data_IF_643404315470
#
_entry.id   IF_643404315470
#
_cell.length_a   1.000
_cell.length_b   1.000
_cell.length_c   1.000
_cell.angle_alpha   90.00
_cell.angle_beta   90.00
_cell.angle_gamma   90.00
#
_symmetry.space_group_name_H-M   'P 1'
#
loop_
_entity.id
_entity.type
_entity.pdbx_description
1 polymer ?
#
# COMPACT_ATOMS: atom_id res chain seq x y z
N UNK A 1 -19.21 -14.54 5.27
CA UNK A 1 -20.17 -13.44 5.96
C UNK A 1 -21.34 -13.75 5.25
N UNK A 2 -22.43 -13.54 6.23
CA UNK A 2 -23.87 -13.86 5.75
C UNK A 2 -23.92 -12.43 5.24
N UNK A 3 -25.01 -12.59 4.30
CA UNK A 3 -25.78 -11.49 3.75
C UNK A 3 -27.00 -10.83 4.21
N UNK A 4 -26.91 -9.64 4.95
CA UNK A 4 -28.14 -8.99 5.95
C UNK A 4 -29.58 -9.35 4.59
N UNK A 5 -30.46 -10.27 5.46
CA UNK A 5 -31.38 -10.08 4.22
C UNK A 5 -32.91 -9.84 5.11
N UNK A 6 -34.09 -9.06 5.14
CA UNK A 6 -35.20 -8.72 4.99
C UNK A 6 -36.03 -9.90 4.92
N UNK A 7 -36.74 -10.66 5.84
CA UNK A 7 -38.01 -10.93 5.43
C UNK A 7 -39.20 -10.67 5.94
N UNK A 8 -39.90 -10.18 4.67
CA UNK A 8 -41.45 -9.70 4.92
C UNK A 8 -42.33 -10.86 4.98
N UNK A 9 -42.58 -10.85 6.03
CA UNK A 9 -43.27 -12.34 6.06
C UNK A 9 -45.39 -12.05 5.93
N UNK A 10 -45.84 -11.08 5.28
CA UNK A 10 -46.95 -10.56 4.78
C UNK A 10 -46.90 -10.58 3.59
N UNK A 11 -46.03 -10.31 3.06
CA UNK A 11 -46.22 -10.65 1.51
C UNK A 11 -45.34 -12.10 0.92
N UNK A 12 -44.86 -12.89 2.28
CA UNK A 12 -43.89 -14.13 2.09
C UNK A 12 -42.35 -13.79 1.00
N UNK A 13 -41.94 -12.70 1.06
CA UNK A 13 -41.03 -12.22 0.33
C UNK A 13 -39.43 -12.53 0.97
N UNK A 14 -39.00 -12.66 0.94
CA UNK A 14 -37.24 -12.74 1.31
C UNK A 14 -36.33 -11.89 0.01
N UNK A 15 -36.10 -10.61 0.77
CA UNK A 15 -35.24 -9.67 0.41
C UNK A 15 -33.95 -9.78 0.77
N UNK A 16 -32.81 -10.00 -0.21
CA UNK A 16 -31.40 -10.14 0.29
C UNK A 16 -30.55 -8.89 -0.39
N UNK A 17 -30.16 -8.53 0.54
CA UNK A 17 -29.10 -6.96 0.80
C UNK A 17 -28.02 -7.45 0.00
N UNK A 18 -27.48 -7.11 -1.52
CA UNK A 18 -26.20 -7.40 -2.07
C UNK A 18 -26.02 -6.38 -2.14
N UNK A 19 -24.93 -5.76 -1.40
CA UNK A 19 -24.57 -3.66 -1.98
C UNK A 19 -23.54 -4.17 -2.75
N UNK A 20 -23.54 -3.36 -3.87
CA UNK A 20 -22.90 -3.63 -5.34
C UNK A 20 -21.59 -3.59 -4.47
N UNK A 21 -20.50 -4.47 -4.71
CA UNK A 21 -19.04 -4.15 -4.48
C UNK A 21 -18.85 -3.11 -4.78
N UNK A 22 -17.97 -2.20 -3.94
CA UNK A 22 -17.24 -1.08 -4.16
C UNK A 22 -15.85 -0.72 -5.03
N UNK A 23 -16.22 -1.37 -6.66
CA UNK A 23 -15.03 -1.59 -7.72
C UNK A 23 -14.05 -0.61 -7.50
N UNK A 24 -14.18 0.64 -8.34
CA UNK A 24 -13.51 1.66 -7.78
C UNK A 24 -12.71 1.80 -6.53
N UNK A 25 -13.17 2.20 -5.72
CA UNK A 25 -12.14 1.74 -4.45
C UNK A 25 -11.52 0.58 -4.20
N UNK A 26 -11.83 -0.62 -4.67
CA UNK A 26 -11.15 -1.60 -4.53
C UNK A 26 -10.02 -1.43 -5.40
N UNK A 27 -10.05 -1.34 -6.77
CA UNK A 27 -8.59 -0.60 -7.84
C UNK A 27 -8.21 0.62 -7.15
N UNK A 28 -8.77 1.72 -6.41
CA UNK A 28 -7.68 2.80 -5.52
C UNK A 28 -6.74 2.10 -4.84
N UNK A 29 -7.76 1.02 -4.04
CA UNK A 29 -6.67 0.94 -2.61
C UNK A 29 -5.48 0.20 -3.10
N UNK A 30 -5.76 -1.19 -4.16
CA UNK A 30 -4.72 -1.92 -4.56
C UNK A 30 -3.67 -0.74 -5.49
N UNK A 31 -4.27 0.12 -6.17
CA UNK A 31 -2.81 0.46 -6.67
C UNK A 31 -2.20 1.90 -6.57
N UNK A 32 -2.65 1.96 -4.93
CA UNK A 32 -2.08 3.73 -4.11
C UNK A 32 -0.79 3.10 -4.23
N UNK A 33 -0.12 1.73 -4.01
CA UNK A 33 1.02 1.40 -3.14
C UNK A 33 1.55 1.53 -4.93
N UNK A 34 0.99 1.32 -5.91
CA UNK A 34 1.92 0.96 -7.23
C UNK A 34 1.96 2.55 -7.56
N UNK A 35 0.87 3.52 -7.64
CA UNK A 35 1.49 4.76 -8.16
C UNK A 35 2.24 5.45 -7.53
N UNK A 36 2.49 5.50 -6.09
CA UNK A 36 3.79 5.82 -5.67
C UNK A 36 4.98 5.39 -5.39
N UNK A 37 5.20 3.97 -5.92
CA UNK A 37 6.18 3.25 -6.08
C UNK A 37 6.93 4.20 -7.82
N UNK A 38 6.23 3.54 -8.60
CA UNK A 38 6.32 4.43 -10.11
C UNK A 38 6.89 5.79 -9.78
N UNK A 39 5.96 6.71 -8.87
CA UNK A 39 6.71 8.09 -8.64
C UNK A 39 7.79 8.12 -8.23
N UNK A 40 7.68 7.53 -7.14
CA UNK A 40 9.68 7.79 -6.59
C UNK A 40 10.91 7.06 -7.58
N UNK A 41 10.08 5.84 -8.78
CA UNK A 41 11.39 5.68 -9.40
C UNK A 41 11.53 6.10 -10.70
N UNK A 42 10.14 7.25 -11.35
CA UNK A 42 10.36 8.64 -11.72
C UNK A 42 11.43 9.72 -11.55
N UNK A 43 11.10 9.28 -10.06
CA UNK A 43 11.91 10.88 -9.96
C UNK A 43 13.37 10.54 -9.46
N UNK A 44 13.65 9.65 -8.91
CA UNK A 44 14.64 8.68 -9.19
C UNK A 44 15.71 8.39 -10.31
N UNK A 45 15.03 7.98 -11.60
CA UNK A 45 15.58 8.21 -13.04
C UNK A 45 15.56 9.28 -13.33
N UNK A 46 15.23 10.33 -13.50
CA UNK A 46 15.10 11.89 -13.79
C UNK A 46 16.30 12.74 -13.02
N UNK A 47 16.83 11.68 -11.81
CA UNK A 47 17.80 12.23 -11.00
C UNK A 47 19.37 11.91 -11.72
N UNK A 48 20.41 12.73 -12.34
CA UNK A 48 21.53 12.00 -12.88
C UNK A 48 22.14 11.08 -11.72
N UNK A 49 22.96 10.01 -11.80
CA UNK A 49 23.73 9.39 -11.21
C UNK A 49 24.45 10.07 -9.89
N UNK A 50 23.77 10.62 -8.81
CA UNK A 50 24.89 10.97 -7.88
C UNK A 50 25.62 9.27 -7.48
N UNK A 51 26.75 9.33 -8.03
CA UNK A 51 27.79 8.54 -7.26
C UNK A 51 27.60 8.78 -6.18
N UNK A 52 27.33 7.55 -4.88
CA UNK A 52 27.46 7.20 -3.89
C UNK A 52 29.03 7.29 -3.55
N UNK A 53 28.57 8.34 -2.81
CA UNK A 53 30.13 8.35 -1.71
C UNK A 53 29.78 7.57 -0.63
N UNK A 54 30.54 5.92 -0.47
CA UNK A 54 30.56 5.28 0.44
C UNK A 54 30.32 6.52 1.74
N UNK A 55 29.22 5.90 2.71
CA UNK A 55 29.63 5.83 4.12
C UNK A 55 30.08 4.16 4.52
N UNK A 56 31.13 4.53 4.41
CA UNK A 56 31.53 3.14 5.85
C UNK A 56 31.47 3.52 6.86
N UNK A 57 31.04 2.57 8.05
CA UNK A 57 30.94 2.80 9.60
C UNK A 57 32.87 2.99 9.60
N UNK A 58 33.39 4.00 10.56
CA UNK A 58 34.37 4.42 10.86
C UNK A 58 34.23 3.59 12.09
N UNK A 59 35.36 2.55 12.86
CA UNK A 59 35.75 1.70 13.59
C UNK A 59 36.70 2.90 14.49
N UNK A 60 36.20 3.51 15.66
CA UNK A 60 36.40 4.14 16.91
C UNK A 60 37.47 3.22 17.40
N UNK A 61 39.23 3.92 17.12
CA UNK A 61 40.20 3.07 17.52
C UNK A 61 40.12 3.28 18.94
N UNK A 62 40.52 2.18 19.43
CA UNK A 62 41.27 2.06 20.54
C UNK A 62 42.82 1.46 20.72
N UNK A 63 43.76 2.10 20.00
CA UNK A 63 45.30 2.25 20.32
C UNK A 63 45.64 2.81 21.80
N UNK A 64 45.28 2.20 22.65
CA UNK A 64 46.13 1.97 23.70
C UNK A 64 47.57 1.78 23.98
N UNK A 65 48.28 3.37 24.15
CA UNK A 65 49.55 3.18 24.64
C UNK A 65 50.14 2.95 25.96
N UNK A 66 51.70 2.00 25.68
CA UNK A 66 52.08 1.93 26.93
C UNK A 66 52.34 0.49 27.73
#
# INVERSE_FOLDING_TARGET
MGADAKIDLEKNVIEINRPPLPVYQSVIEKTRGLAFRTQAMGAAMARPPQSQQQQAPTTVGEEKIE
#
